data_IF_239765308991
#
_entry.id   IF_239765308991
#
_cell.length_a   1.000
_cell.length_b   1.000
_cell.length_c   1.000
_cell.angle_alpha   90.00
_cell.angle_beta   90.00
_cell.angle_gamma   90.00
#
_symmetry.space_group_name_H-M   'P 1'
#
loop_
_entity.id
_entity.type
_entity.pdbx_description
1 polymer ?
#
# COMPACT_ATOMS: atom_id res chain seq x y z
N UNK A 1 12.76 8.10 11.62
CA UNK A 1 12.29 7.05 10.25
C UNK A 1 13.55 6.64 9.41
N UNK A 2 13.35 5.34 9.08
CA UNK A 2 13.74 4.11 8.48
C UNK A 2 13.02 2.51 8.28
N UNK A 3 13.58 1.92 7.55
CA UNK A 3 13.36 0.68 7.41
C UNK A 3 14.84 0.01 7.75
N UNK A 4 13.85 -1.30 8.42
CA UNK A 4 15.08 -2.08 9.82
C UNK A 4 14.95 -3.44 8.55
N UNK A 5 16.15 -3.96 8.12
CA UNK A 5 16.32 -4.72 7.51
C UNK A 5 17.16 -5.95 8.11
N UNK A 6 17.03 -7.42 7.91
CA UNK A 6 17.65 -8.21 8.89
C UNK A 6 18.61 -8.27 8.00
N UNK A 7 20.01 -9.34 8.28
CA UNK A 7 20.80 -9.97 7.84
C UNK A 7 20.37 -10.86 6.42
N UNK A 8 19.35 -11.63 6.93
CA UNK A 8 19.21 -12.25 5.14
C UNK A 8 18.32 -10.91 4.45
N UNK A 9 18.18 -9.61 4.56
CA UNK A 9 17.34 -8.53 3.47
C UNK A 9 15.84 -8.52 3.82
N UNK A 10 15.61 -9.23 5.02
CA UNK A 10 13.64 -9.51 5.14
C UNK A 10 13.65 -8.38 6.00
N UNK A 11 12.38 -8.11 5.61
CA UNK A 11 11.19 -7.01 6.12
C UNK A 11 10.79 -7.08 7.61
N UNK A 12 11.14 -8.24 8.29
CA UNK A 12 10.43 -8.73 9.76
C UNK A 12 10.61 -8.23 10.59
N UNK A 13 11.97 -6.97 10.88
CA UNK A 13 12.08 -6.98 12.33
C UNK A 13 10.95 -5.31 11.40
N UNK A 14 10.74 -4.95 10.71
CA UNK A 14 10.24 -3.40 10.36
C UNK A 14 8.90 -3.72 10.65
N UNK A 15 8.71 -4.66 9.97
CA UNK A 15 6.79 -5.36 10.06
C UNK A 15 5.94 -5.44 11.42
N UNK A 16 7.25 -6.11 12.84
CA UNK A 16 7.11 -6.17 13.96
C UNK A 16 6.97 -4.86 14.76
N UNK A 17 7.91 -4.18 14.00
CA UNK A 17 8.11 -2.70 14.19
C UNK A 17 6.57 -2.01 14.40
N UNK A 18 6.00 -1.93 13.16
CA UNK A 18 4.90 -0.98 12.29
C UNK A 18 3.47 -1.87 13.47
N UNK A 19 4.03 -3.10 13.62
CA UNK A 19 2.48 -3.99 14.45
C UNK A 19 2.45 -3.48 15.33
N UNK A 20 3.59 -2.93 16.61
CA UNK A 20 3.66 -2.81 17.79
C UNK A 20 3.04 -1.47 17.64
N UNK A 21 3.58 -0.72 16.76
CA UNK A 21 3.29 1.04 16.50
C UNK A 21 1.53 1.18 16.18
N UNK A 22 1.43 0.14 15.33
CA UNK A 22 -0.26 1.06 14.87
C UNK A 22 -0.93 0.24 15.97
N UNK A 23 -0.89 -0.97 17.06
CA UNK A 23 -1.52 -1.38 18.11
C UNK A 23 -1.98 -0.08 19.11
N UNK A 24 -0.77 0.97 19.61
CA UNK A 24 -0.62 1.56 19.99
C UNK A 24 -1.49 3.04 19.67
N UNK A 25 -1.63 3.26 18.39
CA UNK A 25 -2.22 4.30 17.64
C UNK A 25 -3.81 4.28 17.92
N UNK A 26 -3.91 2.62 17.80
CA UNK A 26 -5.61 2.10 17.70
C UNK A 26 -5.61 2.10 19.29
N UNK A 27 -4.95 2.17 20.29
CA UNK A 27 -5.68 2.53 21.72
C UNK A 27 -5.82 3.97 22.04
N UNK A 28 -4.57 4.79 21.44
CA UNK A 28 -4.68 6.30 21.30
C UNK A 28 -6.20 6.83 20.80
N UNK A 29 -6.11 6.43 19.69
CA UNK A 29 -7.56 6.63 19.00
C UNK A 29 -9.09 5.55 19.88
N UNK A 30 -8.89 5.06 20.21
CA UNK A 30 -9.90 4.57 21.68
C UNK A 30 -10.40 5.21 22.67
N UNK A 31 -9.16 5.77 23.38
CA UNK A 31 -9.14 6.92 23.87
C UNK A 31 -9.39 8.31 23.82
N UNK A 32 -8.90 8.55 23.11
CA UNK A 32 -9.86 9.97 22.01
C UNK A 32 -11.18 9.49 21.56
N UNK A 33 -11.54 8.76 21.35
CA UNK A 33 -12.99 8.54 20.74
C UNK A 33 -14.21 8.43 22.02
N UNK A 34 -13.45 8.66 22.99
CA UNK A 34 -14.48 9.08 24.26
C UNK A 34 -14.32 10.61 24.21
N UNK A 35 -13.48 11.65 24.51
CA UNK A 35 -13.48 13.04 24.32
C UNK A 35 -14.05 13.50 23.35
N UNK A 36 -13.85 12.93 21.56
CA UNK A 36 -13.50 13.77 20.49
C UNK A 36 -15.54 13.17 19.63
N UNK A 37 -16.04 14.02 19.30
CA UNK A 37 -17.14 13.80 18.70
C UNK A 37 -16.86 12.37 17.47
N UNK A 38 -17.74 10.56 17.20
CA UNK A 38 -17.28 10.04 16.31
C UNK A 38 -17.57 10.38 15.35
N UNK A 39 -16.79 11.09 14.31
CA UNK A 39 -17.11 11.52 13.35
C UNK A 39 -15.82 11.85 12.11
N UNK A 40 -16.24 13.26 11.26
CA UNK A 40 -14.70 13.50 10.51
C UNK A 40 -13.22 13.81 11.51
N UNK A 41 -13.54 14.28 12.11
CA UNK A 41 -12.25 15.04 13.44
C UNK A 41 -11.55 13.45 13.53
N UNK A 42 -12.47 12.77 14.06
CA UNK A 42 -11.73 11.64 14.56
C UNK A 42 -11.04 10.85 13.51
N UNK A 43 -12.07 10.55 12.77
CA UNK A 43 -11.59 10.03 11.27
C UNK A 43 -10.18 10.72 10.31
N UNK A 44 -10.17 11.63 10.51
CA UNK A 44 -8.96 12.32 9.90
C UNK A 44 -7.99 12.63 10.93
N UNK A 45 -7.83 12.06 11.89
CA UNK A 45 -6.96 12.30 12.96
C UNK A 45 -6.20 10.65 12.65
N UNK A 46 -7.28 9.54 12.88
CA UNK A 46 -7.29 8.60 12.36
C UNK A 46 -6.28 7.95 10.85
N UNK A 47 -6.41 9.00 10.26
CA UNK A 47 -6.20 8.88 9.11
C UNK A 47 -4.56 9.33 8.86
N UNK A 48 -4.36 10.28 9.76
CA UNK A 48 -3.11 11.04 9.72
C UNK A 48 -2.31 9.80 10.59
N UNK A 49 -2.67 9.66 11.85
CA UNK A 49 -1.92 9.27 12.60
C UNK A 49 -1.69 7.57 12.25
N UNK A 50 -2.81 7.21 12.15
CA UNK A 50 -2.39 5.79 11.76
C UNK A 50 -1.50 5.15 10.00
N UNK A 51 -2.68 5.25 9.17
CA UNK A 51 -2.27 4.92 8.20
C UNK A 51 -0.88 6.45 7.56
N UNK A 52 -0.42 7.42 7.70
CA UNK A 52 0.58 8.04 8.07
C UNK A 52 1.74 7.26 8.00
N UNK A 53 2.00 6.59 9.09
CA UNK A 53 3.10 5.46 9.33
C UNK A 53 3.04 4.27 8.60
N UNK A 54 1.49 3.60 8.69
CA UNK A 54 1.40 2.05 8.13
C UNK A 54 1.90 2.55 6.29
N UNK A 55 1.75 3.37 5.86
CA UNK A 55 1.99 4.00 4.43
C UNK A 55 3.34 4.44 3.89
N UNK A 56 4.01 4.67 5.39
CA UNK A 56 5.63 4.78 5.10
C UNK A 56 6.31 3.23 4.86
N UNK A 57 7.24 3.80 3.49
CA UNK A 57 7.45 2.29 2.59
C UNK A 57 6.91 1.05 2.32
N UNK A 58 6.01 1.95 2.41
CA UNK A 58 4.60 0.69 2.39
C UNK A 58 4.79 -0.15 0.72
N UNK A 59 5.35 0.56 -0.08
CA UNK A 59 5.87 0.02 -1.58
C UNK A 59 6.88 -0.63 -1.65
N UNK A 60 8.05 -0.38 -0.75
CA UNK A 60 9.06 -1.18 -0.59
C UNK A 60 9.01 -2.55 0.26
N UNK A 61 8.15 -2.28 1.13
CA UNK A 61 7.86 -3.58 2.15
C UNK A 61 7.09 -4.27 2.25
N UNK A 62 5.73 -4.08 2.04
CA UNK A 62 5.01 -5.11 1.60
C UNK A 62 4.65 -5.12 0.79
N UNK A 63 4.06 -6.83 0.62
CA UNK A 63 3.83 -7.12 -0.86
C UNK A 63 1.81 -6.59 -1.39
N UNK A 64 1.63 -6.36 -2.14
CA UNK A 64 0.19 -6.01 -2.67
C UNK A 64 -0.18 -7.48 -3.07
N UNK A 65 -1.41 -7.94 -2.14
CA UNK A 65 -1.88 -9.41 -3.04
C UNK A 65 -2.96 -8.46 -3.70
N UNK A 66 -2.76 -8.92 -5.17
CA UNK A 66 -3.76 -8.70 -6.43
C UNK A 66 -5.08 -9.34 -6.27
N UNK A 67 -4.66 -10.72 -6.65
CA UNK A 67 -5.74 -11.71 -6.41
C UNK A 67 -5.71 -12.89 -5.13
N UNK A 68 -7.15 -13.21 -5.26
CA UNK A 68 -7.59 -14.05 -4.15
C UNK A 68 -6.61 -15.48 -3.99
N UNK A 69 -5.74 -15.55 -5.02
CA UNK A 69 -4.45 -17.16 -5.05
C UNK A 69 -3.38 -16.60 -4.19
N UNK A 70 -3.21 -15.17 -4.27
CA UNK A 70 -1.91 -14.74 -3.32
C UNK A 70 -1.91 -16.03 -2.31
N UNK A 71 -0.67 -15.31 -1.87
CA UNK A 71 -0.44 -16.28 -0.55
C UNK A 71 -0.94 -15.32 0.69
N UNK A 72 -1.38 -15.76 1.65
CA UNK A 72 -1.89 -15.12 2.61
C UNK A 72 -0.92 -14.26 3.07
N UNK A 73 -1.92 -13.30 4.22
CA UNK A 73 -1.00 -12.42 4.93
C UNK A 73 -0.28 -13.31 6.15
N UNK A 74 1.71 -12.55 6.36
CA UNK A 74 2.16 -12.60 7.10
C UNK A 74 1.52 -11.99 8.54
N UNK A 75 2.09 -13.39 9.48
CA UNK A 75 1.63 -12.75 10.82
C UNK A 75 2.04 -11.44 11.58
N UNK A 76 2.91 -10.49 10.90
CA UNK A 76 2.86 -9.47 10.92
C UNK A 76 2.14 -8.14 10.22
N UNK A 77 1.56 -8.58 9.15
CA UNK A 77 0.56 -7.87 8.36
C UNK A 77 -0.82 -8.21 8.83
N UNK A 78 -0.62 -9.93 9.31
CA UNK A 78 -2.37 -9.72 10.26
C UNK A 78 -2.44 -8.76 11.70
N UNK A 79 -1.33 -8.78 12.09
CA UNK A 79 -1.31 -7.38 13.30
C UNK A 79 -2.03 -6.14 13.22
N UNK A 80 -0.86 -6.15 12.00
CA UNK A 80 -1.20 -4.05 11.50
C UNK A 80 -2.77 -4.62 10.82
N UNK A 81 -3.56 -5.34 10.31
CA UNK A 81 -4.60 -5.24 9.92
C UNK A 81 -5.72 -4.96 11.13
N UNK A 82 -5.46 -5.77 12.11
CA UNK A 82 -5.97 -6.27 13.07
C UNK A 82 -6.17 -4.83 13.87
N UNK A 83 -4.76 -4.28 13.69
CA UNK A 83 -5.17 -2.50 14.84
C UNK A 83 -5.75 -1.94 13.82
N UNK A 84 -5.54 -1.41 12.70
CA UNK A 84 -6.34 -1.37 11.36
C UNK A 84 -8.04 -1.02 11.81
N UNK A 85 -8.70 -2.65 11.93
CA UNK A 85 -9.99 -2.73 12.34
C UNK A 85 -9.99 -2.29 14.00
N UNK A 86 -9.44 -2.72 14.41
CA UNK A 86 -9.72 -2.40 15.73
C UNK A 86 -9.56 -0.67 16.16
N UNK A 87 -9.02 0.00 15.37
CA UNK A 87 -9.13 1.74 15.14
C UNK A 87 -10.41 1.97 14.80
N UNK A 88 -10.96 1.31 13.44
CA UNK A 88 -12.12 1.79 13.02
C UNK A 88 -12.97 1.09 13.26
N UNK A 89 -13.35 0.34 14.10
CA UNK A 89 -14.28 -0.36 15.35
C UNK A 89 -14.44 1.01 16.51
N UNK A 90 -13.16 1.72 16.80
CA UNK A 90 -13.35 2.57 17.73
C UNK A 90 -13.94 3.87 17.12
N UNK A 91 -13.77 4.19 15.86
CA UNK A 91 -14.14 5.52 14.87
C UNK A 91 -15.86 5.35 14.93
N UNK A 92 -16.34 4.14 14.22
CA UNK A 92 -17.52 3.53 14.09
C UNK A 92 -18.54 3.68 15.58
N UNK A 93 -17.87 3.33 16.24
CA UNK A 93 -18.49 3.41 17.64
C UNK A 93 -19.11 1.55 18.08
N UNK A 94 -18.41 0.60 17.29
CA UNK A 94 -19.33 -0.77 17.30
C UNK A 94 -18.11 -2.02 18.05
N UNK A 95 -18.48 -2.60 18.69
CA UNK A 95 -17.83 -4.10 19.00
C UNK A 95 -17.25 -5.12 18.47
N UNK A 96 -16.54 -6.12 18.56
CA UNK A 96 -16.23 -7.33 18.17
C UNK A 96 -17.64 -8.29 18.31
N UNK A 97 -18.38 -8.25 18.94
CA UNK A 97 -19.77 -8.97 19.07
C UNK A 97 -20.60 -8.77 17.86
N UNK A 98 -20.32 -7.34 17.16
CA UNK A 98 -21.24 -6.92 16.25
C UNK A 98 -21.55 -7.29 14.81
N UNK A 99 -20.50 -8.61 14.79
CA UNK A 99 -19.94 -9.02 13.66
C UNK A 99 -19.78 -8.16 12.16
N UNK A 100 -19.46 -7.12 12.47
CA UNK A 100 -19.47 -6.17 11.24
C UNK A 100 -18.67 -7.26 10.52
N UNK A 101 -19.10 -7.21 8.70
CA UNK A 101 -17.92 -7.46 7.83
C UNK A 101 -16.63 -6.17 7.37
N UNK A 102 -15.48 -6.86 7.56
CA UNK A 102 -14.53 -5.68 7.63
C UNK A 102 -14.12 -4.62 6.81
N UNK A 103 -15.02 -5.01 5.51
CA UNK A 103 -14.72 -4.00 4.22
C UNK A 103 -15.88 -3.15 4.36
N UNK A 104 -17.23 -3.38 5.13
CA UNK A 104 -18.13 -2.62 5.57
C UNK A 104 -17.76 -1.75 7.01
N UNK A 105 -17.05 -2.16 7.63
CA UNK A 105 -16.66 -1.69 8.70
C UNK A 105 -15.34 -0.51 8.04
N UNK A 106 -15.04 -1.03 7.40
CA UNK A 106 -13.37 0.56 6.97
C UNK A 106 -14.04 0.84 6.04
N UNK A 107 -14.93 0.78 5.15
CA UNK A 107 -15.57 1.91 4.17
C UNK A 107 -16.62 2.95 5.52
N UNK A 108 -17.12 2.19 6.46
CA UNK A 108 -17.82 3.00 7.43
C UNK A 108 -16.89 3.80 8.60
N UNK A 109 -15.92 3.79 7.97
CA UNK A 109 -14.79 4.08 9.25
C UNK A 109 -13.85 5.26 8.01
N UNK A 110 -14.11 5.38 7.04
CA UNK A 110 -12.91 5.32 5.44
C UNK A 110 -11.77 4.74 6.15
N UNK A 111 -11.27 3.99 6.37
CA UNK A 111 -9.94 3.71 6.71
C UNK A 111 -9.55 2.36 5.32
N UNK A 112 -8.29 2.63 4.70
CA UNK A 112 -8.17 1.24 3.80
C UNK A 112 -7.64 0.44 4.52
N UNK A 113 -7.86 -0.63 3.69
CA UNK A 113 -7.04 -1.88 4.70
C UNK A 113 -5.63 -2.00 4.02
N UNK A 114 -4.95 -3.01 4.71
CA UNK A 114 -3.25 -2.41 4.67
C UNK A 114 -2.54 -3.22 3.48
N UNK A 115 -3.91 -4.03 2.39
CA UNK A 115 -3.17 -4.26 1.07
C UNK A 115 -4.44 -3.41 0.11
N UNK A 116 -4.90 -2.65 0.55
CA UNK A 116 -5.22 -1.32 -0.17
C UNK A 116 -3.87 -0.19 -0.15
N UNK A 117 -3.53 -0.01 0.92
CA UNK A 117 -2.39 1.22 1.22
C UNK A 117 -1.24 0.20 0.26
N UNK A 118 -1.11 -0.75 0.44
CA UNK A 118 0.47 -1.53 -0.32
C UNK A 118 0.28 -1.31 -2.02
N UNK A 119 -0.92 -1.99 -2.18
CA UNK A 119 -1.26 -1.76 -3.68
C UNK A 119 -1.37 -0.67 -4.25
N UNK A 120 -1.74 0.83 -3.39
CA UNK A 120 -1.78 2.06 -3.76
C UNK A 120 -0.27 2.52 -3.73
N UNK A 121 0.32 2.35 -3.02
CA UNK A 121 1.72 2.81 -3.06
C UNK A 121 2.52 2.22 -4.04
N UNK A 122 2.40 0.26 -4.33
CA UNK A 122 3.31 -0.11 -5.69
C UNK A 122 2.92 0.63 -6.58
N UNK A 123 1.44 0.93 -6.88
CA UNK A 123 1.02 1.13 -8.25
C UNK A 123 1.41 3.02 -8.31
N UNK A 124 1.69 4.11 -6.90
CA UNK A 124 2.09 5.24 -7.59
C UNK A 124 3.28 5.39 -8.25
N UNK A 125 4.27 4.22 -6.70
CA UNK A 125 5.60 4.47 -7.19
C UNK A 125 6.58 3.54 -8.52
N UNK A 126 5.46 2.85 -9.54
CA UNK A 126 5.23 2.43 -10.65
C UNK A 126 5.64 3.23 -11.55
N UNK A 127 3.99 3.92 -11.66
CA UNK A 127 3.82 5.19 -12.33
C UNK A 127 5.24 6.37 -12.47
N UNK A 128 5.27 6.67 -11.12
CA UNK A 128 6.74 7.20 -10.98
C UNK A 128 7.53 7.06 -11.73
N UNK A 129 8.32 5.64 -11.62
CA UNK A 129 9.39 4.57 -12.13
C UNK A 129 9.36 5.26 -13.76
N UNK A 130 8.25 5.18 -14.00
CA UNK A 130 8.18 4.88 -15.54
C UNK A 130 7.77 6.73 -15.85
N UNK A 131 7.64 7.63 -15.43
CA UNK A 131 7.33 8.76 -15.66
C UNK A 131 8.52 10.01 -14.86
N UNK A 132 9.59 9.22 -14.16
CA UNK A 132 10.29 10.38 -13.61
C UNK A 132 11.13 10.73 -14.39
N UNK A 133 11.59 11.79 -14.66
CA UNK A 133 12.71 12.05 -15.15
C UNK A 133 14.00 12.76 -14.17
N UNK A 134 13.97 12.08 -12.47
CA UNK A 134 14.71 12.64 -12.08
C UNK A 134 16.19 12.01 -12.02
N UNK A 135 16.60 11.50 -13.18
CA UNK A 135 18.25 11.04 -13.57
C UNK A 135 18.63 12.46 -14.14
N UNK A 136 19.87 12.35 -14.19
CA UNK A 136 20.71 13.16 -14.60
C UNK A 136 20.33 13.70 -16.47
N UNK A 137 20.24 14.81 -16.64
CA UNK A 137 20.08 15.31 -18.02
C UNK A 137 18.66 14.42 -18.51
N UNK A 138 17.29 14.19 -17.77
CA UNK A 138 16.61 13.67 -18.03
C UNK A 138 15.82 12.92 -17.92
N UNK A 139 17.31 11.66 -18.39
CA UNK A 139 17.12 10.52 -17.84
C UNK A 139 16.05 9.64 -17.22
N UNK A 140 15.63 8.40 -16.93
CA UNK A 140 14.96 7.45 -15.83
C UNK A 140 15.87 7.59 -14.46
N UNK A 141 15.00 7.53 -13.29
CA UNK A 141 15.94 7.14 -12.34
C UNK A 141 16.24 5.88 -12.18
N UNK A 142 17.28 5.27 -11.47
CA UNK A 142 17.83 3.59 -11.76
C UNK A 142 17.02 2.51 -11.70
N UNK A 143 16.23 2.80 -10.54
CA UNK A 143 14.81 1.98 -10.57
C UNK A 143 14.06 1.67 -11.42
N UNK A 144 13.41 3.07 -11.99
CA UNK A 144 12.66 2.84 -13.35
C UNK A 144 13.60 2.56 -14.70
N UNK A 145 14.94 2.70 -14.89
CA UNK A 145 15.82 2.01 -15.71
C UNK A 145 15.74 0.07 -15.28
N UNK A 146 15.59 0.14 -14.13
CA UNK A 146 15.83 -1.55 -13.65
C UNK A 146 14.13 -2.08 -14.10
N UNK A 147 13.02 -1.80 -13.56
CA UNK A 147 11.53 -1.80 -13.82
C UNK A 147 11.23 -1.61 -15.28
N UNK A 148 11.89 -0.91 -16.16
CA UNK A 148 11.47 -0.23 -17.47
C UNK A 148 12.84 0.18 -17.81
N UNK A 149 12.92 -1.66 -18.74
CA UNK A 149 14.81 -1.46 -19.04
C UNK A 149 13.78 -0.69 -20.58
N UNK A 150 14.86 -0.14 -20.63
CA UNK A 150 14.64 0.67 -22.55
C UNK A 150 14.75 -0.22 -23.20
N UNK A 151 13.81 -0.74 -24.13
CA UNK A 151 14.15 -1.69 -25.60
C UNK A 151 15.09 -0.51 -26.01
N UNK A 152 15.64 -1.17 -27.10
CA UNK A 152 16.31 -0.74 -28.62
C UNK A 152 15.19 -0.04 -28.92
N UNK A 153 13.95 -0.33 -29.06
CA UNK A 153 13.12 0.35 -29.84
C UNK A 153 11.96 1.17 -28.69
N UNK A 154 11.48 2.74 -28.88
CA UNK A 154 10.43 2.89 -27.83
C UNK A 154 9.70 2.01 -27.70
N UNK A 155 9.60 1.98 -26.23
CA UNK A 155 8.33 1.14 -25.52
C UNK A 155 7.17 2.20 -25.18
N UNK A 156 5.88 2.18 -26.45
CA UNK A 156 4.84 2.54 -25.96
C UNK A 156 4.26 1.49 -24.37
N UNK A 157 3.25 3.09 -24.07
CA UNK A 157 3.69 3.01 -22.85
C UNK A 157 2.16 1.67 -22.21
N UNK A 158 1.40 1.15 -23.56
CA UNK A 158 0.86 0.05 -23.87
C UNK A 158 1.26 -1.63 -24.00
N UNK A 159 2.69 -1.44 -24.06
CA UNK A 159 3.47 -3.22 -23.80
C UNK A 159 3.49 -3.69 -22.43
N UNK A 160 2.72 -4.42 -21.97
CA UNK A 160 3.30 -5.70 -21.28
C UNK A 160 4.50 -5.82 -20.83
N UNK A 161 5.32 -5.92 -19.60
CA UNK A 161 6.34 -5.47 -19.47
C UNK A 161 6.65 -7.62 -18.81
N UNK A 162 8.06 -7.92 -19.81
CA UNK A 162 8.52 -9.02 -19.16
C UNK A 162 9.19 -9.01 -17.85
N UNK A 163 8.90 -9.96 -17.00
CA UNK A 163 9.86 -10.14 -15.52
C UNK A 163 11.41 -9.70 -16.27
N UNK A 164 11.78 -9.07 -15.23
CA UNK A 164 13.17 -9.23 -15.17
C UNK A 164 14.29 -10.53 -14.56
N UNK A 165 13.53 -11.39 -14.32
CA UNK A 165 13.91 -12.30 -13.44
C UNK A 165 12.91 -13.49 -13.45
N UNK A 166 13.92 -14.77 -13.76
CA UNK A 166 13.19 -16.26 -13.86
C UNK A 166 13.02 -16.23 -12.24
N UNK A 167 12.64 -15.83 -11.20
CA UNK A 167 12.39 -16.17 -10.03
C UNK A 167 11.42 -15.11 -9.51
N UNK A 168 10.02 -15.40 -8.78
CA UNK A 168 9.12 -15.44 -8.04
C UNK A 168 9.54 -14.79 -7.08
N UNK A 169 10.53 -13.56 -6.80
CA UNK A 169 11.22 -12.48 -5.47
C UNK A 169 9.86 -11.60 -5.17
N UNK A 170 10.01 -11.58 -4.08
CA UNK A 170 9.17 -10.75 -3.36
C UNK A 170 9.54 -9.28 -3.34
N UNK A 171 10.13 -8.99 -4.76
CA UNK A 171 11.23 -7.83 -4.81
C UNK A 171 9.91 -6.67 -5.49
N UNK A 172 10.24 -5.44 -5.20
CA UNK A 172 9.33 -4.04 -5.41
C UNK A 172 8.88 -4.18 -7.20
N UNK A 173 10.35 -4.38 -7.51
CA UNK A 173 10.19 -4.30 -9.23
C UNK A 173 9.37 -5.52 -10.18
N UNK A 174 9.42 -6.61 -9.24
CA UNK A 174 8.20 -7.82 -9.71
C UNK A 174 6.78 -7.21 -9.27
N UNK A 175 6.23 -6.85 -8.24
CA UNK A 175 5.28 -6.32 -7.71
C UNK A 175 4.49 -5.36 -8.71
N UNK A 176 5.87 -4.01 -8.94
CA UNK A 176 5.48 -2.79 -9.51
C UNK A 176 5.14 -3.44 -11.23
N UNK A 177 5.89 -4.61 -11.97
CA UNK A 177 5.55 -5.07 -13.49
C UNK A 177 4.26 -5.66 -13.42
N UNK A 178 3.93 -6.70 -12.00
CA UNK A 178 2.10 -7.12 -12.02
C UNK A 178 1.65 -6.02 -12.22
N UNK A 179 1.67 -5.30 -11.00
CA UNK A 179 0.37 -3.87 -11.33
C UNK A 179 0.51 -3.23 -12.86
N UNK A 180 1.53 -2.74 -13.18
CA UNK A 180 1.77 -2.65 -14.39
C UNK A 180 0.93 -2.84 -15.39
N UNK A 181 1.20 -4.35 -15.68
CA UNK A 181 0.26 -5.29 -16.72
C UNK A 181 -1.36 -5.52 -16.31
N UNK A 182 -1.40 -6.16 -15.19
CA UNK A 182 -2.91 -5.70 -14.67
C UNK A 182 -3.67 -4.82 -14.79
N UNK A 183 -3.26 -3.42 -14.69
CA UNK A 183 -4.07 -2.20 -14.90
C UNK A 183 -3.69 -1.55 -15.70
N UNK A 184 -4.56 -1.25 -16.92
CA UNK A 184 -4.42 -0.38 -18.14
C UNK A 184 -5.05 0.69 -17.66
N UNK A 185 -5.55 1.21 -16.79
CA UNK A 185 -5.87 2.68 -16.29
C UNK A 185 -4.96 3.08 -15.34
N UNK A 186 -3.69 2.62 -14.99
CA UNK A 186 -2.67 3.26 -14.71
C UNK A 186 -1.38 3.50 -15.88
N UNK A 187 -1.77 2.87 -16.66
CA UNK A 187 -0.87 3.08 -17.97
C UNK A 187 -1.41 4.12 -18.88
N UNK A 188 -2.78 4.45 -18.96
CA UNK A 188 -3.49 5.73 -19.76
C UNK A 188 -2.99 6.96 -18.96
N UNK A 189 -2.87 7.12 -17.56
CA UNK A 189 -2.49 8.62 -16.69
C UNK A 189 -1.56 8.71 -17.05
N UNK A 190 -1.59 10.20 -17.83
CA UNK A 190 -0.38 10.73 -17.86
C UNK A 190 -0.15 12.21 -17.23
N UNK A 191 -0.79 12.33 -16.12
CA UNK A 191 -0.59 13.22 -15.24
C UNK A 191 -0.68 12.44 -13.98
N UNK A 192 0.11 13.01 -12.80
CA UNK A 192 0.42 12.69 -11.43
C UNK A 192 -1.17 12.33 -11.08
N UNK A 193 -1.63 13.03 -11.19
CA UNK A 193 -3.10 13.63 -10.39
C UNK A 193 -4.27 11.97 -11.12
N UNK A 194 -4.02 12.14 -12.35
CA UNK A 194 -4.77 10.86 -12.55
C UNK A 194 -4.37 9.32 -12.33
N UNK A 195 -2.72 9.30 -12.12
CA UNK A 195 -2.31 8.64 -11.71
C UNK A 195 -2.27 7.78 -10.29
N UNK A 196 -2.86 9.06 -9.01
CA UNK A 196 -3.29 8.64 -7.68
C UNK A 196 -4.75 8.31 -7.66
N UNK A 197 -5.65 8.75 -8.98
CA UNK A 197 -7.08 8.37 -8.74
C UNK A 197 -7.05 6.99 -9.23
N UNK A 198 -6.02 6.80 -10.25
CA UNK A 198 -6.08 5.34 -10.97
C UNK A 198 -5.98 4.65 -9.77
N UNK A 199 -4.57 4.42 -9.29
CA UNK A 199 -4.04 4.02 -7.99
C UNK A 199 -4.76 3.64 -6.78
N UNK A 200 -5.62 4.93 -6.66
CA UNK A 200 -7.11 4.62 -5.52
C UNK A 200 -8.20 4.08 -5.94
N UNK A 201 -8.33 3.66 -7.45
CA UNK A 201 -9.22 2.40 -7.47
C UNK A 201 -8.84 1.57 -7.81
N UNK A 202 -7.27 1.21 -7.91
CA UNK A 202 -6.76 -0.24 -7.36
C UNK A 202 -6.74 -0.71 -6.14
N UNK A 203 -6.44 0.29 -5.29
CA UNK A 203 -6.71 -0.40 -3.77
C UNK A 203 -8.01 -0.45 -3.86
N UNK A 204 -8.85 0.03 -3.90
CA UNK A 204 -10.29 -0.65 -3.70
C UNK A 204 -10.92 -1.95 -4.25
N UNK A 205 -10.35 -2.31 -5.78
CA UNK A 205 -10.57 -3.51 -6.34
C UNK A 205 -9.69 -4.79 -6.09
N UNK A 206 -8.31 -4.45 -4.79
CA UNK A 206 -7.71 -5.75 -4.38
C UNK A 206 -8.73 -6.39 -3.05
N UNK A 207 -8.26 -7.54 -2.95
CA UNK A 207 -9.11 -8.08 -1.92
C UNK A 207 -8.25 -7.55 -0.39
N UNK A 208 -9.29 -7.58 1.06
CA UNK A 208 -9.19 -6.72 1.77
C UNK A 208 -8.53 -7.90 2.99
#
# INVERSE_FOLDING_TARGET
LGVKFDTALTTVPHNINIAKVAAKRAALISRLAVHLPRGKYLRQLAKGLMIGKISYAAAAVTIPRLDNECKGPNAAHRAIQVAINDAARSIVGCKRRDHINVRNLLERADLPSLNEVAAKAVALETWKCFYSNDGGGGARNPVGDFVFPIPRKPMRSTTPIAYPLGRETATFACHAISVWNMYKALRSATTLYAARTAARAIGRSVPT
#
